data_IF_687649472128
#
_entry.id   IF_687649472128
#
_cell.length_a   1.000
_cell.length_b   1.000
_cell.length_c   1.000
_cell.angle_alpha   90.00
_cell.angle_beta   90.00
_cell.angle_gamma   90.00
#
_symmetry.space_group_name_H-M   'P 1'
#
loop_
_entity.id
_entity.type
_entity.pdbx_description
1 polymer ?
#
# COMPACT_ATOMS: atom_id res chain seq x y z
N UNK A 1 -30.00 69.10 16.36
CA UNK A 1 -30.95 68.95 17.02
C UNK A 1 -31.51 67.13 17.06
N UNK A 2 -31.37 66.74 18.03
CA UNK A 2 -31.99 65.13 18.45
C UNK A 2 -33.90 65.03 19.28
N UNK A 3 -34.28 64.06 19.56
CA UNK A 3 -34.05 63.08 19.50
C UNK A 3 -35.05 62.40 18.27
N UNK A 4 -35.68 61.26 18.53
CA UNK A 4 -36.40 59.85 18.92
C UNK A 4 -36.33 58.80 18.31
N UNK A 5 -36.41 57.59 17.76
CA UNK A 5 -35.82 56.68 19.36
C UNK A 5 -37.74 55.69 19.77
N UNK A 6 -37.62 54.87 19.73
CA UNK A 6 -38.91 53.97 20.69
C UNK A 6 -39.72 53.51 19.54
N UNK A 7 -40.18 51.66 19.70
CA UNK A 7 -40.24 50.82 20.54
C UNK A 7 -40.65 49.51 20.52
N UNK A 8 -40.08 48.36 21.21
CA UNK A 8 -40.65 47.34 21.52
C UNK A 8 -41.16 46.16 20.21
N UNK A 9 -40.70 45.00 20.22
CA UNK A 9 -41.50 43.83 20.08
C UNK A 9 -42.03 43.19 21.32
N UNK A 10 -43.24 42.74 21.11
CA UNK A 10 -44.20 42.21 22.56
C UNK A 10 -44.28 40.65 21.45
N UNK A 11 -44.32 39.53 22.03
CA UNK A 11 -44.93 38.55 22.91
C UNK A 11 -46.14 37.90 22.38
N UNK A 12 -46.20 36.50 21.55
CA UNK A 12 -46.62 35.06 22.01
C UNK A 12 -48.06 35.09 22.22
N UNK A 13 -48.82 34.41 21.27
CA UNK A 13 -49.03 33.50 22.23
C UNK A 13 -49.88 31.96 21.30
N UNK A 14 -50.09 31.30 21.40
CA UNK A 14 -50.73 29.85 21.06
C UNK A 14 -52.25 29.77 20.93
N UNK A 15 -52.66 28.93 19.77
CA UNK A 15 -53.79 29.18 20.10
C UNK A 15 -54.04 27.48 19.21
N UNK A 16 -54.58 26.41 20.10
CA UNK A 16 -55.02 25.25 19.40
C UNK A 16 -56.45 24.73 19.74
N UNK A 17 -57.81 24.27 19.16
CA UNK A 17 -58.70 23.59 19.60
C UNK A 17 -59.36 22.84 18.05
N UNK A 18 -59.17 21.48 18.45
CA UNK A 18 -60.49 21.03 17.68
C UNK A 18 -60.79 19.52 18.20
N UNK A 19 -62.00 19.48 18.25
CA UNK A 19 -63.20 18.72 18.60
C UNK A 19 -63.29 17.01 19.00
N UNK A 20 -62.98 16.84 20.32
CA UNK A 20 -64.26 15.38 20.97
C UNK A 20 -64.66 14.30 19.84
N UNK A 21 -64.47 12.89 20.62
CA UNK A 21 -65.19 11.71 20.31
C UNK A 21 -66.61 11.50 20.37
N UNK A 22 -67.47 10.24 20.77
CA UNK A 22 -66.17 9.24 20.47
C UNK A 22 -66.51 7.85 19.83
N UNK A 23 -65.71 6.37 20.24
CA UNK A 23 -66.36 5.52 20.18
C UNK A 23 -64.92 4.20 20.49
N UNK A 24 -65.10 3.30 20.69
CA UNK A 24 -64.06 2.45 21.26
C UNK A 24 -64.43 0.79 20.08
N UNK A 25 -63.83 -0.42 20.13
CA UNK A 25 -64.45 -1.28 20.19
C UNK A 25 -64.85 -2.33 19.23
N UNK A 26 -64.18 -2.44 17.77
CA UNK A 26 -64.16 -3.41 17.13
C UNK A 26 -63.13 -3.70 16.30
N UNK A 27 -61.97 -2.91 16.16
CA UNK A 27 -60.57 -2.95 14.73
C UNK A 27 -59.19 -3.36 15.43
N UNK A 28 -59.19 -3.97 17.04
CA UNK A 28 -57.99 -3.55 17.75
C UNK A 28 -57.72 -5.49 18.26
N UNK A 29 -57.98 -5.86 17.30
CA UNK A 29 -57.56 -7.66 17.44
C UNK A 29 -56.65 -8.42 16.70
N UNK A 30 -56.90 -8.02 14.71
CA UNK A 30 -56.47 -8.77 13.81
C UNK A 30 -55.58 -7.75 13.42
N UNK A 31 -54.06 -7.62 13.14
CA UNK A 31 -53.02 -7.51 12.70
C UNK A 31 -51.75 -7.14 12.90
N UNK A 32 -51.31 -8.38 14.53
CA UNK A 32 -50.11 -7.95 15.06
C UNK A 32 -49.03 -8.95 14.98
N UNK A 33 -49.91 -9.96 14.54
CA UNK A 33 -48.46 -10.87 14.51
C UNK A 33 -48.29 -11.29 12.63
N UNK A 34 -46.96 -10.48 11.97
CA UNK A 34 -46.43 -11.02 11.03
C UNK A 34 -45.50 -9.86 10.37
N UNK A 35 -44.53 -9.30 10.89
CA UNK A 35 -43.73 -8.18 11.14
C UNK A 35 -42.41 -8.16 10.66
N UNK A 36 -41.52 -9.21 11.16
CA UNK A 36 -39.58 -9.08 11.50
C UNK A 36 -39.34 -9.86 10.64
N UNK A 37 -39.55 -11.43 10.46
CA UNK A 37 -38.96 -12.51 9.46
C UNK A 37 -38.42 -12.25 7.92
N UNK A 38 -38.80 -10.73 7.28
CA UNK A 38 -38.88 -10.74 6.14
C UNK A 38 -37.73 -10.12 6.07
N UNK A 39 -36.55 -9.26 6.63
CA UNK A 39 -35.75 -8.14 6.26
C UNK A 39 -34.53 -9.64 6.26
N UNK A 40 -34.08 -10.41 6.81
CA UNK A 40 -33.48 -11.52 6.99
C UNK A 40 -32.79 -11.85 5.41
N UNK A 41 -34.20 -12.55 5.04
CA UNK A 41 -34.10 -13.26 3.60
C UNK A 41 -33.63 -12.22 2.28
N UNK A 42 -33.58 -11.38 2.33
CA UNK A 42 -33.47 -9.90 1.61
C UNK A 42 -31.66 -9.63 1.35
N UNK A 43 -31.07 -10.16 2.63
CA UNK A 43 -29.76 -9.42 2.39
C UNK A 43 -28.69 -10.39 1.82
N UNK A 44 -29.06 -11.64 1.46
CA UNK A 44 -28.42 -12.75 0.59
C UNK A 44 -28.54 -12.54 -0.97
N UNK A 45 -29.28 -11.63 -1.36
CA UNK A 45 -28.97 -11.10 -3.18
C UNK A 45 -28.69 -9.69 -2.98
N UNK A 46 -28.10 -8.78 -2.10
CA UNK A 46 -27.61 -7.59 -2.26
C UNK A 46 -25.66 -7.97 -2.38
N UNK A 47 -25.49 -7.81 -3.55
CA UNK A 47 -24.29 -7.59 -4.31
C UNK A 47 -23.38 -6.90 -3.22
N UNK A 48 -22.18 -7.79 -2.20
CA UNK A 48 -20.77 -7.29 -1.38
C UNK A 48 -20.08 -5.79 -2.06
N UNK A 49 -20.99 -4.82 -1.97
CA UNK A 49 -19.97 -3.69 -2.61
C UNK A 49 -18.98 -3.75 -0.93
N UNK A 50 -17.67 -3.94 -1.51
CA UNK A 50 -16.51 -3.87 -1.11
C UNK A 50 -16.21 -2.39 -1.23
N UNK A 51 -16.70 -1.43 -0.14
CA UNK A 51 -16.22 0.35 -0.14
C UNK A 51 -14.47 0.19 -0.13
N UNK A 52 -13.83 0.47 -1.23
CA UNK A 52 -12.37 0.17 -1.41
C UNK A 52 -12.12 1.59 -1.07
N UNK A 53 -12.07 1.90 0.49
CA UNK A 53 -11.66 3.41 1.04
C UNK A 53 -10.30 3.83 0.57
N UNK A 54 -10.07 4.92 -0.07
CA UNK A 54 -8.88 5.08 -0.42
C UNK A 54 -8.06 5.16 0.99
N UNK A 55 -6.91 4.35 0.92
CA UNK A 55 -5.92 4.35 2.11
C UNK A 55 -6.37 3.97 2.95
N UNK A 56 -6.63 2.42 2.93
CA UNK A 56 -7.05 1.54 4.10
C UNK A 56 -5.41 0.93 4.06
N UNK A 57 -4.24 1.23 4.72
CA UNK A 57 -3.61 0.35 5.09
C UNK A 57 -3.77 -1.08 5.90
N UNK A 58 -4.21 -1.73 5.03
CA UNK A 58 -4.24 -3.51 5.65
C UNK A 58 -3.02 -3.72 5.88
N UNK A 59 -3.15 -4.11 7.22
CA UNK A 59 -1.97 -4.81 7.92
C UNK A 59 -0.96 -5.50 6.83
N UNK A 60 0.19 -4.90 7.08
CA UNK A 60 1.41 -5.36 5.98
C UNK A 60 1.77 -6.71 7.15
N UNK A 61 1.80 -7.92 6.42
CA UNK A 61 2.27 -8.88 7.34
C UNK A 61 4.02 -9.16 7.63
N UNK A 62 3.96 -9.28 8.80
CA UNK A 62 5.36 -9.65 8.95
C UNK A 62 6.43 -10.57 8.26
N UNK A 63 7.84 -10.10 7.97
CA UNK A 63 8.29 -10.89 6.86
C UNK A 63 8.49 -12.13 7.12
N UNK A 64 8.74 -13.16 6.18
CA UNK A 64 8.72 -14.70 6.85
C UNK A 64 10.75 -14.77 6.70
N UNK A 65 10.89 -15.48 7.56
CA UNK A 65 12.49 -15.84 7.81
C UNK A 65 12.98 -16.02 5.84
N UNK A 66 12.76 -15.99 5.40
CA UNK A 66 12.80 -16.70 4.16
C UNK A 66 13.25 -14.87 3.34
N UNK A 67 12.29 -13.91 3.49
CA UNK A 67 12.31 -12.75 3.19
C UNK A 67 13.31 -12.07 3.75
N UNK A 68 13.39 -12.45 5.45
CA UNK A 68 14.45 -11.76 6.29
C UNK A 68 15.83 -12.36 5.55
N UNK A 69 16.27 -13.32 5.38
CA UNK A 69 17.55 -14.01 4.93
C UNK A 69 17.58 -13.45 3.37
N UNK A 70 16.78 -13.55 2.84
CA UNK A 70 16.83 -12.81 1.05
C UNK A 70 17.25 -11.45 1.31
N UNK A 71 16.66 -10.91 2.41
CA UNK A 71 17.20 -9.02 2.76
C UNK A 71 18.18 -9.27 2.70
N UNK A 72 18.91 -9.86 4.39
CA UNK A 72 20.15 -10.02 4.55
C UNK A 72 21.25 -9.87 3.37
N UNK A 73 20.95 -11.25 2.73
CA UNK A 73 22.03 -11.30 1.84
C UNK A 73 21.81 -9.95 0.39
N UNK A 74 20.50 -9.58 -0.06
CA UNK A 74 20.54 -8.39 -0.69
C UNK A 74 21.28 -6.92 0.04
N UNK A 75 21.24 -6.78 1.14
CA UNK A 75 21.92 -5.62 1.65
C UNK A 75 23.50 -6.04 1.52
N UNK A 76 24.09 -6.76 1.90
CA UNK A 76 25.51 -7.49 1.63
C UNK A 76 25.71 -7.04 0.56
N UNK A 77 24.83 -8.11 -0.71
CA UNK A 77 25.65 -7.99 -1.72
C UNK A 77 25.02 -5.87 -2.55
N UNK A 78 24.31 -5.08 -2.39
CA UNK A 78 23.87 -3.83 -2.77
C UNK A 78 24.56 -2.88 -2.01
N UNK A 79 25.43 -3.03 -1.15
CA UNK A 79 25.66 -2.01 0.28
C UNK A 79 25.12 -1.14 0.80
N UNK A 80 23.35 -1.08 0.43
CA UNK A 80 22.44 -0.84 1.17
C UNK A 80 21.65 -1.35 1.78
N UNK A 81 21.85 -0.72 3.31
CA UNK A 81 21.22 -1.27 4.90
C UNK A 81 19.26 -0.98 4.43
N UNK A 82 19.29 0.04 3.67
CA UNK A 82 17.48 0.65 3.77
C UNK A 82 16.65 -0.53 2.73
N UNK A 83 17.07 -1.39 2.30
CA UNK A 83 16.16 -1.80 1.46
C UNK A 83 15.02 -2.72 2.26
N UNK A 84 13.41 -2.06 1.97
CA UNK A 84 12.53 -2.69 2.27
C UNK A 84 12.08 -4.07 2.39
N UNK A 85 11.71 -4.65 3.33
CA UNK A 85 10.98 -6.10 3.50
C UNK A 85 9.62 -6.62 2.87
N UNK A 86 9.10 -5.46 2.40
CA UNK A 86 8.22 -5.65 1.09
C UNK A 86 8.63 -5.30 -0.32
N UNK A 87 9.48 -4.83 -0.38
CA UNK A 87 10.08 -5.15 -2.03
C UNK A 87 11.12 -6.65 -2.16
N UNK A 88 11.84 -7.17 -0.91
CA UNK A 88 11.81 -8.42 -0.83
C UNK A 88 11.29 -9.47 -0.88
N UNK A 89 10.07 -9.10 -0.02
CA UNK A 89 8.75 -10.03 -0.51
C UNK A 89 8.37 -9.92 -2.18
N UNK A 90 8.28 -9.02 -2.96
CA UNK A 90 7.82 -8.88 -3.85
C UNK A 90 8.78 -9.70 -4.61
N UNK A 91 9.82 -9.56 -4.51
CA UNK A 91 10.94 -9.95 -5.81
C UNK A 91 10.72 -11.52 -5.49
N UNK A 92 10.90 -11.63 -4.30
CA UNK A 92 10.96 -13.12 -4.24
C UNK A 92 9.59 -14.13 -4.88
N UNK A 93 8.26 -13.55 -4.86
CA UNK A 93 7.38 -14.01 -5.58
C UNK A 93 7.24 -13.98 -6.74
N UNK A 94 7.70 -12.65 -7.22
CA UNK A 94 7.94 -12.37 -8.79
C UNK A 94 9.04 -13.56 -9.04
N UNK A 95 9.67 -13.73 -8.81
CA UNK A 95 11.50 -14.55 -9.26
C UNK A 95 10.81 -16.07 -9.26
N UNK A 96 9.74 -16.37 -8.08
CA UNK A 96 9.41 -17.73 -7.74
C UNK A 96 8.13 -18.40 -9.01
N UNK A 97 7.69 -16.71 -9.49
CA UNK A 97 6.51 -17.33 -10.82
C UNK A 97 6.91 -17.00 -11.67
N UNK A 98 8.00 -16.60 -11.93
CA UNK A 98 9.04 -16.67 -13.72
C UNK A 98 10.08 -17.59 -13.51
N UNK A 99 10.39 -18.12 -12.73
CA UNK A 99 11.74 -19.72 -12.85
C UNK A 99 11.41 -20.09 -12.05
N UNK A 100 11.07 -21.54 -11.83
CA UNK A 100 11.46 -22.74 -11.17
C UNK A 100 12.77 -22.83 -10.42
N UNK A 101 13.91 -22.33 -11.14
CA UNK A 101 14.85 -22.19 -10.53
C UNK A 101 15.55 -20.89 -9.53
N UNK A 102 15.14 -20.12 -9.40
CA UNK A 102 14.97 -18.86 -8.70
C UNK A 102 14.81 -19.18 -7.35
N UNK A 103 14.29 -19.59 -6.83
CA UNK A 103 14.13 -20.61 -5.14
C UNK A 103 15.56 -21.32 -4.79
N UNK A 104 15.85 -22.24 -5.58
CA UNK A 104 16.98 -22.98 -5.16
C UNK A 104 18.20 -22.12 -5.05
N UNK A 105 18.29 -21.36 -6.14
CA UNK A 105 19.55 -20.24 -6.75
C UNK A 105 19.83 -18.94 -5.56
N UNK A 106 18.44 -18.87 -5.32
CA UNK A 106 18.18 -17.79 -3.77
C UNK A 106 18.66 -18.53 -2.79
N UNK A 107 18.31 -19.57 -2.34
CA UNK A 107 18.26 -20.47 -1.29
C UNK A 107 20.03 -20.79 -0.80
N UNK A 108 20.81 -21.20 -2.00
CA UNK A 108 22.14 -21.11 -1.98
C UNK A 108 22.99 -19.68 -1.87
N UNK A 109 22.76 -18.99 -2.60
CA UNK A 109 22.85 -17.41 -2.38
C UNK A 109 23.28 -17.02 -0.90
N UNK A 110 22.28 -17.13 -0.40
CA UNK A 110 21.71 -16.65 0.77
C UNK A 110 22.77 -17.26 2.31
N UNK A 111 23.02 -18.72 1.87
CA UNK A 111 24.13 -18.96 2.46
C UNK A 111 25.42 -18.54 2.88
N UNK A 112 26.00 -17.72 1.49
CA UNK A 112 27.38 -17.20 1.55
C UNK A 112 27.12 -16.11 2.11
N UNK A 113 25.79 -14.96 2.79
CA UNK A 113 25.88 -14.08 3.40
C UNK A 113 26.60 -13.56 4.54
N UNK A 114 27.17 -14.72 5.40
CA UNK A 114 27.33 -14.55 7.15
C UNK A 114 28.87 -14.86 6.54
N UNK A 115 29.58 -15.60 5.96
CA UNK A 115 31.02 -15.50 5.85
C UNK A 115 31.68 -13.89 5.11
N UNK A 116 30.68 -13.33 4.03
CA UNK A 116 31.06 -12.55 3.42
C UNK A 116 31.14 -11.03 3.84
N UNK A 117 32.34 -10.68 4.25
CA UNK A 117 32.44 -9.32 4.70
C UNK A 117 31.86 -8.54 3.76
N UNK A 118 32.05 -8.08 2.71
CA UNK A 118 31.62 -7.33 1.87
C UNK A 118 30.76 -7.69 0.33
N UNK A 119 30.59 -7.43 -0.15
CA UNK A 119 29.88 -7.11 -1.92
C UNK A 119 30.72 -8.10 -2.72
N UNK A 120 31.74 -7.39 -2.66
CA UNK A 120 33.10 -7.90 -3.38
C UNK A 120 33.29 -9.39 -2.60
N UNK A 121 33.54 -9.62 -1.48
CA UNK A 121 33.49 -11.13 -1.10
C UNK A 121 32.69 -12.03 -1.55
N UNK A 122 30.99 -11.54 -0.93
CA UNK A 122 29.92 -11.84 -1.65
C UNK A 122 30.19 -12.37 -3.04
N UNK A 123 30.39 -11.68 -3.79
CA UNK A 123 30.58 -11.82 -5.53
C UNK A 123 31.38 -12.68 -5.79
N UNK A 124 32.79 -12.68 -5.17
CA UNK A 124 33.56 -13.44 -5.01
C UNK A 124 33.19 -15.45 -4.67
N UNK A 125 32.63 -15.43 -3.37
CA UNK A 125 32.13 -16.37 -3.23
C UNK A 125 30.89 -17.13 -3.92
N UNK A 126 29.69 -16.12 -4.39
CA UNK A 126 29.20 -16.50 -5.72
C UNK A 126 29.85 -17.18 -7.03
N UNK A 127 31.00 -16.41 -7.52
CA UNK A 127 31.90 -17.05 -8.24
C UNK A 127 32.36 -18.56 -7.85
N UNK A 128 32.68 -18.64 -6.95
CA UNK A 128 33.14 -20.43 -6.58
C UNK A 128 32.35 -21.20 -6.72
N UNK A 129 31.27 -20.46 -6.39
CA UNK A 129 30.11 -21.48 -6.40
C UNK A 129 29.39 -22.10 -7.54
N UNK A 130 29.71 -21.15 -8.45
CA UNK A 130 29.26 -21.27 -10.11
C UNK A 130 27.80 -20.46 -9.93
N UNK A 131 27.40 -19.44 -8.95
CA UNK A 131 26.32 -18.48 -8.48
C UNK A 131 26.16 -17.18 -8.80
N UNK A 132 27.66 -16.49 -9.62
CA UNK A 132 27.83 -14.90 -10.03
C UNK A 132 26.88 -14.60 -10.90
N UNK A 133 26.20 -15.40 -11.26
CA UNK A 133 25.22 -15.32 -12.58
C UNK A 133 23.79 -14.46 -11.82
N UNK A 134 23.40 -15.09 -11.26
CA UNK A 134 22.38 -15.16 -10.24
C UNK A 134 22.29 -13.93 -8.80
N UNK A 135 23.55 -14.24 -9.01
CA UNK A 135 23.67 -12.76 -8.04
C UNK A 135 23.95 -11.37 -8.23
N UNK A 136 24.24 -11.51 -9.67
CA UNK A 136 24.32 -10.12 -10.59
C UNK A 136 22.96 -9.84 -11.26
N UNK A 137 21.96 -11.06 -11.88
CA UNK A 137 20.79 -10.56 -11.61
C UNK A 137 19.85 -10.46 -10.53
N UNK A 138 20.57 -10.96 -9.27
CA UNK A 138 19.23 -10.05 -7.76
C UNK A 138 19.89 -8.60 -7.85
N UNK A 139 21.06 -8.25 -8.36
CA UNK A 139 21.84 -6.85 -8.26
C UNK A 139 20.70 -6.25 -9.07
N UNK A 140 20.77 -6.51 -10.52
CA UNK A 140 20.09 -6.05 -11.13
C UNK A 140 18.19 -5.84 -11.04
N UNK A 141 18.05 -6.44 -10.23
CA UNK A 141 16.31 -6.09 -10.16
C UNK A 141 16.39 -5.52 -9.36
N UNK A 142 17.10 -5.41 -8.01
CA UNK A 142 17.35 -4.35 -6.60
C UNK A 142 17.56 -2.86 -7.63
N UNK A 143 18.73 -2.40 -8.78
CA UNK A 143 19.18 -1.63 -9.17
C UNK A 143 17.38 -1.14 -10.16
N UNK A 144 17.20 -1.93 -10.92
CA UNK A 144 15.62 -1.67 -11.88
C UNK A 144 14.45 -1.57 -11.48
N UNK A 145 14.25 -1.95 -10.75
CA UNK A 145 13.05 -2.79 -10.07
C UNK A 145 12.18 -3.66 -10.60
N UNK A 146 12.86 -4.39 -11.38
CA UNK A 146 11.88 -5.15 -12.22
C UNK A 146 12.64 -6.72 -12.17
N UNK A 147 12.08 -7.66 -12.13
CA UNK A 147 12.57 -9.04 -12.21
C UNK A 147 12.56 -9.46 -14.02
N UNK A 148 12.92 -10.11 -14.36
CA UNK A 148 13.52 -10.71 -15.82
C UNK A 148 12.85 -11.84 -15.49
N UNK A 149 12.22 -12.36 -16.25
CA UNK A 149 11.87 -14.22 -16.46
C UNK A 149 12.21 -14.54 -18.28
N UNK A 150 12.26 -15.90 -18.26
CA UNK A 150 12.43 -16.22 -19.81
C UNK A 150 11.35 -15.68 -21.24
N UNK A 151 10.53 -15.91 -20.16
CA UNK A 151 9.24 -15.14 -21.57
C UNK A 151 8.50 -13.92 -20.89
N UNK A 152 8.90 -12.79 -20.05
CA UNK A 152 7.96 -11.83 -19.21
C UNK A 152 8.74 -11.72 -18.23
N UNK A 153 8.80 -10.43 -18.04
CA UNK A 153 8.92 -9.18 -16.75
C UNK A 153 8.17 -8.95 -15.79
N UNK A 154 8.42 -8.27 -14.90
CA UNK A 154 7.62 -7.87 -13.80
C UNK A 154 8.67 -7.54 -12.71
N UNK A 155 7.71 -5.88 -12.77
CA UNK A 155 7.96 -4.42 -12.33
C UNK A 155 7.37 -4.74 -10.41
N UNK A 156 8.56 -4.67 -10.06
CA UNK A 156 8.13 -4.77 -8.30
C UNK A 156 8.14 -3.94 -7.75
N UNK A 157 9.08 -2.86 -8.06
CA UNK A 157 9.73 -1.73 -7.49
C UNK A 157 9.35 -0.64 -8.82
N UNK A 158 9.17 0.67 -8.10
CA UNK A 158 9.57 1.97 -9.49
C UNK A 158 10.49 3.05 -8.54
N UNK A 159 9.00 3.63 -7.75
CA UNK A 159 10.09 4.80 -7.44
C UNK A 159 11.05 4.51 -6.39
N UNK A 160 11.48 3.08 -5.82
CA UNK A 160 12.29 2.38 -4.83
C UNK A 160 13.26 1.91 -5.58
N UNK A 161 13.66 1.99 -6.68
CA UNK A 161 14.63 1.07 -7.62
C UNK A 161 15.69 2.09 -7.40
N UNK A 162 17.20 1.12 -7.20
CA UNK A 162 18.46 1.74 -6.67
C UNK A 162 18.87 3.06 -7.75
N UNK A 163 18.97 2.67 -8.96
CA UNK A 163 19.10 3.13 -9.87
C UNK A 163 18.88 5.06 -9.79
N UNK A 164 17.72 5.33 -9.51
CA UNK A 164 17.19 6.65 -9.07
C UNK A 164 17.52 6.83 -7.61
N UNK A 165 18.29 6.40 -7.09
CA UNK A 165 19.21 6.91 -5.66
C UNK A 165 20.34 7.47 -5.59
N UNK A 166 20.65 7.56 -6.90
CA UNK A 166 22.63 7.73 -7.06
C UNK A 166 21.92 8.96 -7.79
N UNK A 167 20.98 9.49 -7.57
CA UNK A 167 21.09 11.05 -8.66
C UNK A 167 19.64 11.64 -8.02
N UNK A 168 18.71 11.64 -6.82
CA UNK A 168 17.82 11.79 -6.11
C UNK A 168 17.79 12.87 -6.01
N UNK A 169 19.21 14.04 -5.94
CA UNK A 169 19.07 15.37 -5.47
C UNK A 169 18.69 16.31 -7.08
N UNK A 170 19.19 15.61 -7.84
CA UNK A 170 19.32 16.55 -9.39
C UNK A 170 18.22 16.21 -10.61
N UNK A 171 17.49 14.69 -10.22
CA UNK A 171 16.85 14.28 -11.07
C UNK A 171 15.39 13.46 -10.04
N UNK A 172 14.19 14.07 -10.75
CA UNK A 172 12.68 13.01 -10.47
C UNK A 172 12.98 11.75 -11.00
N UNK A 173 12.14 10.83 -10.13
CA UNK A 173 11.96 9.44 -10.61
C UNK A 173 10.91 10.09 -11.79
N UNK A 174 11.25 9.19 -12.66
CA UNK A 174 9.99 9.83 -14.13
C UNK A 174 8.47 9.29 -13.36
N UNK A 175 7.95 10.45 -14.13
CA UNK A 175 5.91 10.73 -13.69
C UNK A 175 6.06 11.28 -12.32
N UNK A 176 7.37 10.95 -11.49
CA UNK A 176 6.59 11.74 -9.92
C UNK A 176 7.22 13.07 -10.54
N UNK A 177 6.52 14.71 -9.51
CA UNK A 177 6.85 15.56 -9.33
C UNK A 177 8.04 16.09 -8.42
N UNK A 178 9.00 16.64 -8.73
CA UNK A 178 9.97 16.75 -7.88
C UNK A 178 9.97 18.61 -7.62
N UNK A 179 10.81 19.30 -6.47
CA UNK A 179 10.92 20.44 -6.04
C UNK A 179 9.38 21.38 -6.58
N UNK A 180 8.45 21.06 -7.69
CA UNK A 180 7.36 22.26 -7.64
C UNK A 180 7.55 22.71 -9.29
N UNK A 181 6.92 23.50 -9.71
CA UNK A 181 7.05 23.98 -11.54
C UNK A 181 8.32 24.54 -11.54
N UNK A 182 9.24 24.50 -12.47
CA UNK A 182 10.60 24.92 -12.45
C UNK A 182 11.82 25.22 -11.95
N UNK A 183 11.36 24.12 -11.31
CA UNK A 183 12.44 23.89 -10.33
C UNK A 183 13.93 23.72 -11.00
N UNK A 184 13.83 22.61 -12.47
CA UNK A 184 15.48 23.06 -13.17
C UNK A 184 15.95 24.14 -13.65
N UNK A 185 15.20 25.63 -13.22
CA UNK A 185 15.81 26.31 -13.48
C UNK A 185 16.66 27.11 -12.55
N UNK A 186 16.63 26.75 -11.21
CA UNK A 186 17.40 27.04 -10.18
C UNK A 186 19.16 26.48 -10.78
N UNK A 187 20.14 26.76 -9.65
CA UNK A 187 21.49 26.76 -9.72
C UNK A 187 21.89 25.06 -9.25
N UNK A 188 22.03 24.10 -9.37
CA UNK A 188 22.40 22.62 -9.14
C UNK A 188 22.91 23.03 -7.77
N UNK A 189 22.36 21.65 -6.79
CA UNK A 189 23.14 22.28 -5.22
C UNK A 189 24.98 21.60 -5.78
N UNK A 190 25.74 21.86 -5.17
CA UNK A 190 27.10 21.55 -4.98
C UNK A 190 26.91 20.04 -4.67
N UNK A 191 28.13 19.38 -5.27
CA UNK A 191 28.74 18.43 -5.51
C UNK A 191 30.23 18.29 -4.35
#
# INVERSE_FOLDING_TARGET
>A
MQPTSRQEQKKSRISALAHIGPSLQRRQVLLSVTGISALLAARQWLPTAIAQTPGSKEPTPAPSAEVISFLNFSRKLTGHSELSHVTARRILNAGNSLSASFAPHVAELVKLTNDAQDARALIAAAELAGLKHHALEINAVWYTGTVVGPKQSQVVAYREALMYSTVQDALPVPTYCLNGPLWWTQKPPAV
#
